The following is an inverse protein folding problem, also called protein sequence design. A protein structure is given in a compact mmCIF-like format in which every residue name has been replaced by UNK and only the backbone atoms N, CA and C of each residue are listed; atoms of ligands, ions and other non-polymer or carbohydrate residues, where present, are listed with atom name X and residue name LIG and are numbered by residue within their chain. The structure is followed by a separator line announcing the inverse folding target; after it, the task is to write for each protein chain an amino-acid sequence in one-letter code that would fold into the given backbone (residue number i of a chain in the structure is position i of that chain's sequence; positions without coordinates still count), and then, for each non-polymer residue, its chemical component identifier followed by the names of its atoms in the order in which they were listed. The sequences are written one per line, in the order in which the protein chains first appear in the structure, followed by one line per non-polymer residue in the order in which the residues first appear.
data_IF_713367430238
#
_entry.id   IF_713367430238
#
_cell.length_a   1.000
_cell.length_b   1.000
_cell.length_c   1.000
_cell.angle_alpha   90.00
_cell.angle_beta   90.00
_cell.angle_gamma   90.00
#
_symmetry.space_group_name_H-M   'P 1'
#
loop_
_entity.id
_entity.type
_entity.pdbx_description
1 polymer ?
#
# COMPACT_ATOMS: atom_id res chain seq x y z
N UNK A 1 -41.06 -27.93 34.83
CA UNK A 1 -41.65 -27.60 33.31
C UNK A 1 -41.06 -27.44 32.26
N UNK A 2 -40.32 -27.83 31.20
CA UNK A 2 -39.91 -28.17 30.24
C UNK A 2 -40.61 -27.42 28.67
N UNK A 3 -40.10 -26.48 28.59
CA UNK A 3 -40.56 -25.60 26.97
C UNK A 3 -39.97 -25.84 26.51
N UNK A 4 -39.96 -26.72 25.08
CA UNK A 4 -39.03 -26.81 24.24
C UNK A 4 -39.13 -25.69 22.48
N UNK A 5 -38.51 -25.28 22.70
CA UNK A 5 -38.65 -24.46 21.10
C UNK A 5 -37.76 -25.08 20.81
N UNK A 6 -38.38 -25.35 19.18
CA UNK A 6 -37.56 -26.04 18.32
C UNK A 6 -37.09 -24.54 17.46
N UNK A 7 -35.55 -25.02 16.61
CA UNK A 7 -35.19 -23.73 15.50
C UNK A 7 -35.84 -23.92 14.32
N UNK A 8 -36.27 -22.96 13.48
CA UNK A 8 -36.66 -22.65 12.27
C UNK A 8 -36.01 -22.68 11.58
N UNK A 9 -35.43 -23.85 10.53
CA UNK A 9 -34.51 -23.45 9.09
C UNK A 9 -35.03 -22.82 8.02
N UNK A 10 -33.51 -21.61 7.88
CA UNK A 10 -33.99 -20.91 6.76
C UNK A 10 -34.06 -21.53 4.98
N UNK A 11 -34.70 -21.55 4.09
CA UNK A 11 -34.63 -22.15 3.26
C UNK A 11 -34.40 -20.77 2.05
N UNK A 12 -32.63 -21.09 1.74
CA UNK A 12 -32.01 -20.24 0.60
C UNK A 12 -32.72 -20.42 -0.72
N UNK A 13 -33.13 -19.46 -1.55
CA UNK A 13 -33.31 -19.72 -2.86
C UNK A 13 -32.05 -20.07 -3.69
N UNK A 14 -32.00 -20.75 -4.89
CA UNK A 14 -30.79 -21.15 -5.17
C UNK A 14 -31.35 -19.92 -6.70
N UNK A 15 -30.45 -19.27 -6.89
CA UNK A 15 -29.93 -18.38 -8.05
C UNK A 15 -29.47 -18.64 -9.11
N UNK A 16 -29.59 -19.20 -9.91
CA UNK A 16 -29.04 -20.19 -11.06
C UNK A 16 -28.64 -18.96 -11.90
N UNK A 17 -26.92 -18.29 -11.59
CA UNK A 17 -26.95 -17.38 -13.08
C UNK A 17 -26.15 -18.22 -14.64
N UNK A 18 -26.46 -17.61 -15.17
CA UNK A 18 -25.66 -18.30 -16.79
C UNK A 18 -24.31 -17.41 -16.65
N UNK A 19 -23.47 -18.68 -17.22
CA UNK A 19 -21.75 -18.01 -17.15
C UNK A 19 -22.42 -17.91 -19.06
N UNK A 20 -21.86 -16.85 -18.97
CA UNK A 20 -21.55 -16.52 -20.25
C UNK A 20 -20.08 -16.21 -20.85
N UNK A 21 -19.80 -17.19 -21.71
CA UNK A 21 -18.33 -17.81 -22.38
C UNK A 21 -18.05 -16.15 -23.43
N UNK A 22 -17.09 -15.56 -22.26
CA UNK A 22 -16.52 -14.54 -23.69
C UNK A 22 -15.57 -15.70 -24.58
N UNK A 23 -15.92 -15.21 -25.67
CA UNK A 23 -15.43 -15.76 -27.13
C UNK A 23 -13.27 -15.25 -26.98
N UNK A 24 -13.24 -16.00 -27.72
CA UNK A 24 -11.31 -15.73 -28.04
C UNK A 24 -11.23 -15.11 -29.10
N UNK A 25 -10.04 -14.03 -29.22
CA UNK A 25 -9.11 -13.31 -30.23
C UNK A 25 -7.71 -14.47 -30.74
N UNK A 26 -7.99 -14.44 -31.97
CA UNK A 26 -6.84 -14.79 -32.43
C UNK A 26 -5.59 -13.68 -32.14
N UNK A 27 -4.12 -14.19 -32.40
CA UNK A 27 -3.19 -13.52 -32.56
C UNK A 27 -2.33 -12.90 -33.90
N UNK A 28 -2.11 -11.75 -33.80
CA UNK A 28 -0.78 -11.49 -35.39
C UNK A 28 -0.12 -10.30 -34.74
N UNK A 29 1.25 -11.12 -34.54
CA UNK A 29 2.42 -10.56 -34.68
C UNK A 29 3.42 -9.11 -35.14
N UNK A 30 4.58 -9.12 -34.61
CA UNK A 30 5.75 -8.67 -35.31
C UNK A 30 6.21 -7.31 -34.82
N UNK A 31 6.82 -7.30 -34.32
CA UNK A 31 8.07 -6.08 -34.34
C UNK A 31 8.59 -5.96 -35.37
N UNK A 32 9.64 -4.75 -35.67
CA UNK A 32 11.10 -4.79 -35.22
C UNK A 32 11.48 -3.00 -34.51
N UNK A 33 12.68 -3.70 -34.15
CA UNK A 33 13.54 -2.65 -33.45
C UNK A 33 14.79 -2.14 -34.78
N UNK A 34 14.40 -0.64 -34.38
CA UNK A 34 16.31 -0.10 -34.74
C UNK A 34 16.61 0.08 -33.73
N UNK A 35 18.35 0.71 -34.31
CA UNK A 35 19.53 0.14 -34.66
C UNK A 35 20.61 0.67 -33.66
N UNK A 36 21.71 0.05 -33.61
CA UNK A 36 22.78 0.51 -32.94
C UNK A 36 23.76 1.60 -33.49
N UNK A 37 23.79 2.91 -33.05
CA UNK A 37 25.26 3.60 -34.14
C UNK A 37 25.66 3.72 -32.83
N UNK A 38 27.65 3.35 -33.01
CA UNK A 38 28.38 3.62 -32.63
C UNK A 38 29.31 4.74 -33.02
N UNK A 39 29.66 5.63 -32.66
CA UNK A 39 30.98 6.66 -32.66
C UNK A 39 31.30 7.12 -31.49
N UNK A 40 32.67 6.28 -31.77
CA UNK A 40 33.59 7.74 -30.90
C UNK A 40 33.54 8.62 -31.72
N UNK A 41 33.97 9.75 -30.67
CA UNK A 41 35.07 10.65 -30.31
C UNK A 41 35.74 11.78 -29.13
N UNK A 42 36.59 11.67 -28.79
CA UNK A 42 37.07 12.56 -27.76
C UNK A 42 36.87 13.59 -27.67
N UNK A 43 36.15 14.78 -26.76
CA UNK A 43 37.29 16.24 -25.83
C UNK A 43 36.93 16.82 -24.81
N UNK A 44 37.15 16.39 -24.09
CA UNK A 44 37.33 17.40 -23.03
C UNK A 44 37.57 19.05 -23.06
N UNK A 45 36.38 19.89 -22.39
CA UNK A 45 37.54 21.08 -22.24
C UNK A 45 36.75 21.18 -20.19
N UNK A 46 38.02 21.57 -19.54
CA UNK A 46 37.57 21.85 -18.35
C UNK A 46 37.13 22.87 -17.90
N UNK A 47 35.31 22.91 -17.65
CA UNK A 47 34.50 24.26 -17.82
C UNK A 47 34.93 24.76 -16.21
N UNK A 48 34.83 25.24 -15.40
CA UNK A 48 35.15 25.75 -14.14
C UNK A 48 33.79 25.61 -13.23
N UNK A 49 33.47 24.96 -12.13
CA UNK A 49 32.31 24.54 -11.55
C UNK A 49 31.55 26.14 -10.81
N UNK A 50 30.77 26.76 -11.24
CA UNK A 50 30.34 27.56 -10.48
C UNK A 50 29.62 27.30 -9.74
N UNK A 51 29.67 27.64 -8.33
CA UNK A 51 29.22 26.93 -7.23
C UNK A 51 27.82 27.86 -6.84
N UNK A 52 27.04 27.83 -7.67
CA UNK A 52 25.33 28.35 -7.28
C UNK A 52 24.36 27.92 -7.85
N UNK A 53 24.32 26.44 -8.62
CA UNK A 53 23.19 25.72 -9.17
C UNK A 53 22.17 25.76 -8.06
N UNK A 54 21.20 26.26 -7.75
CA UNK A 54 20.23 25.24 -6.41
C UNK A 54 19.93 23.96 -6.68
N UNK A 55 19.69 23.18 -5.69
CA UNK A 55 19.62 22.02 -5.81
C UNK A 55 18.04 21.71 -6.09
N UNK A 56 17.63 21.68 -7.08
CA UNK A 56 16.24 21.71 -7.75
C UNK A 56 15.77 21.22 -6.60
N UNK A 57 14.27 21.56 -6.73
CA UNK A 57 13.18 21.74 -5.36
C UNK A 57 12.49 20.26 -5.90
N UNK A 58 13.18 19.07 -5.18
CA UNK A 58 12.48 18.08 -5.34
C UNK A 58 11.80 18.12 -4.24
N UNK A 59 9.50 18.56 -4.78
CA UNK A 59 8.99 18.42 -4.50
C UNK A 59 8.76 17.07 -3.39
N UNK A 60 8.36 17.44 -2.28
CA UNK A 60 8.92 15.87 -1.01
C UNK A 60 7.49 15.01 -1.32
N UNK A 61 7.69 13.96 -1.63
CA UNK A 61 6.65 12.97 -2.23
C UNK A 61 6.01 12.53 -1.12
N UNK A 62 4.71 12.29 -1.55
CA UNK A 62 3.35 12.68 -0.57
C UNK A 62 3.62 10.50 -0.82
N UNK A 63 3.75 9.71 0.48
CA UNK A 63 3.63 8.38 1.01
C UNK A 63 2.66 7.86 1.53
N UNK A 64 2.57 6.51 1.12
CA UNK A 64 0.99 6.16 2.17
C UNK A 64 1.86 4.83 2.53
N UNK A 65 2.32 4.83 3.90
CA UNK A 65 3.20 3.41 4.64
C UNK A 65 2.41 1.80 4.65
N UNK A 66 2.43 0.88 4.63
CA UNK A 66 1.43 0.04 5.16
C UNK A 66 2.64 -1.23 5.71
N UNK A 67 2.11 -1.72 6.94
CA UNK A 67 3.48 -2.49 7.40
C UNK A 67 2.42 -3.79 7.48
N UNK A 68 3.18 -4.64 7.52
CA UNK A 68 2.68 -6.20 7.43
C UNK A 68 3.37 -7.05 8.56
N UNK A 69 2.23 -7.78 9.14
CA UNK A 69 3.15 -9.33 9.91
C UNK A 69 3.64 -10.65 9.43
N UNK A 70 4.85 -10.50 9.67
CA UNK A 70 5.59 -11.47 8.56
C UNK A 70 4.87 -12.87 9.37
N UNK A 71 5.04 -13.24 10.23
CA UNK A 71 4.45 -14.59 11.10
C UNK A 71 2.67 -14.70 10.28
N UNK A 72 2.53 -13.66 10.04
CA UNK A 72 0.60 -13.57 9.24
C UNK A 72 0.96 -14.04 7.86
N UNK A 73 1.89 -13.48 7.29
CA UNK A 73 2.53 -13.91 5.69
C UNK A 73 2.83 -14.96 5.54
N UNK A 74 3.28 -15.53 6.12
CA UNK A 74 4.34 -17.44 7.07
C UNK A 74 2.88 -18.23 7.06
N UNK A 75 2.01 -17.82 7.79
CA UNK A 75 1.02 -18.91 7.71
C UNK A 75 -0.64 -18.58 6.95
N UNK A 76 -1.02 -17.67 6.61
CA UNK A 76 -1.86 -17.18 5.74
C UNK A 76 -2.10 -17.32 4.31
N UNK A 77 -3.21 -17.62 3.74
CA UNK A 77 -3.17 -17.11 2.37
C UNK A 77 -3.00 -15.90 2.11
N UNK A 78 -1.78 -15.68 0.78
CA UNK A 78 -1.14 -14.63 0.54
C UNK A 78 -2.28 -14.03 0.25
N UNK A 79 -3.61 -13.36 -0.34
CA UNK A 79 -5.09 -12.97 -0.39
C UNK A 79 -5.37 -12.32 0.45
N UNK A 80 -5.97 -13.30 1.83
CA UNK A 80 -5.97 -12.41 2.81
C UNK A 80 -4.95 -11.79 3.62
N UNK A 81 -3.61 -11.97 3.52
CA UNK A 81 -2.95 -10.55 4.22
C UNK A 81 -3.06 -9.51 3.12
N UNK A 82 -3.07 -9.12 1.42
CA UNK A 82 -3.47 -8.57 0.98
C UNK A 82 -4.46 -7.45 1.32
N UNK A 83 -5.84 -8.49 1.20
CA UNK A 83 -6.93 -8.10 1.76
C UNK A 83 -6.89 -7.20 3.04
N UNK A 84 -6.24 -7.75 4.04
CA UNK A 84 -5.71 -6.81 5.30
C UNK A 84 -4.83 -5.12 5.21
N UNK A 85 -4.33 -5.75 4.24
CA UNK A 85 -3.18 -4.35 3.99
C UNK A 85 -4.23 -3.38 3.19
N UNK A 86 -5.19 -3.62 2.40
CA UNK A 86 -6.09 -2.67 1.64
C UNK A 86 -7.27 -1.91 2.68
N UNK A 87 -7.56 -3.08 3.56
CA UNK A 87 -8.90 -2.61 4.35
C UNK A 87 -8.06 -1.48 5.88
N UNK A 88 -6.75 -1.80 6.05
CA UNK A 88 -6.03 -0.60 6.67
C UNK A 88 -5.68 0.70 5.94
N UNK A 89 -5.01 0.06 4.67
CA UNK A 89 -5.21 1.07 3.48
C UNK A 89 -6.19 2.42 3.68
N UNK A 90 -6.90 1.85 2.96
CA UNK A 90 -8.58 2.76 2.48
C UNK A 90 -9.13 3.30 4.11
N UNK A 91 -9.21 2.08 5.54
CA UNK A 91 -9.36 3.07 6.33
C UNK A 91 -8.79 4.31 6.97
N UNK A 92 -7.29 4.09 6.77
CA UNK A 92 -6.43 5.28 6.92
C UNK A 92 -7.08 6.46 6.56
N UNK A 93 -7.29 6.47 4.74
CA UNK A 93 -7.86 7.69 4.44
C UNK A 93 -9.09 8.48 4.27
N UNK A 94 -9.84 7.04 4.40
CA UNK A 94 -11.20 7.54 4.70
C UNK A 94 -11.35 8.38 6.10
N UNK A 95 -10.91 8.12 7.41
CA UNK A 95 -10.91 8.36 8.04
C UNK A 95 -9.96 9.83 8.59
N UNK A 96 -9.40 9.96 7.42
CA UNK A 96 -8.55 11.36 7.41
C UNK A 96 -8.94 12.03 5.77
N UNK A 97 -10.18 11.87 4.77
CA UNK A 97 -10.58 12.35 3.80
C UNK A 97 -9.99 13.76 3.65
N UNK A 98 -10.63 14.55 4.81
CA UNK A 98 -10.42 15.98 4.61
C UNK A 98 -9.25 16.38 5.02
N UNK A 99 -7.87 15.99 5.19
CA UNK A 99 -6.81 16.22 5.36
C UNK A 99 -5.90 17.23 4.31
N UNK A 100 -5.49 17.80 4.35
CA UNK A 100 -4.81 18.65 2.78
C UNK A 100 -3.72 17.57 2.03
N UNK A 101 -3.15 16.97 3.13
CA UNK A 101 -2.07 15.85 2.36
C UNK A 101 -2.54 14.59 1.86
N UNK A 102 -3.86 14.15 2.75
CA UNK A 102 -4.66 13.29 1.56
C UNK A 102 -5.46 13.38 0.92
N UNK A 103 -6.16 14.82 0.59
CA UNK A 103 -6.94 15.38 -0.44
C UNK A 103 -5.67 15.17 -1.82
N UNK A 104 -4.74 15.86 -1.50
CA UNK A 104 -3.65 16.36 -2.25
C UNK A 104 -3.48 14.37 -2.88
N UNK A 105 -2.77 13.88 -1.64
CA UNK A 105 -2.70 12.28 -2.45
C UNK A 105 -3.73 11.82 -3.21
N UNK A 106 -4.88 11.88 -2.83
CA UNK A 106 -5.86 11.56 -3.32
C UNK A 106 -6.59 12.32 -4.63
N UNK A 107 -5.88 13.70 -5.06
CA UNK A 107 -6.38 14.09 -6.08
C UNK A 107 -6.33 13.69 -7.36
N UNK A 108 -6.79 14.31 -8.19
CA UNK A 108 -7.26 14.11 -10.02
C UNK A 108 -5.76 14.10 -10.46
N UNK A 109 -4.62 14.95 -9.77
CA UNK A 109 -3.37 14.89 -10.40
C UNK A 109 -2.34 13.90 -9.98
N UNK A 110 -2.58 13.32 -8.66
CA UNK A 110 -1.88 12.05 -7.96
C UNK A 110 -2.52 10.10 -8.14
N UNK A 111 -3.56 10.76 -8.13
CA UNK A 111 -4.39 9.15 -7.94
C UNK A 111 -3.62 7.87 -8.52
N UNK A 112 -3.57 8.22 -10.40
CA UNK A 112 -3.04 7.13 -10.88
C UNK A 112 -1.23 7.14 -10.33
N UNK A 113 -0.88 8.21 -9.70
CA UNK A 113 0.79 7.66 -9.47
C UNK A 113 1.17 7.85 -7.89
N UNK A 114 0.29 7.36 -6.89
CA UNK A 114 -0.38 7.26 -5.77
C UNK A 114 0.97 5.98 -5.36
N UNK A 115 1.93 7.05 -4.09
CA UNK A 115 3.50 6.11 -4.01
C UNK A 115 3.06 5.44 -2.25
N UNK A 116 2.99 4.30 -2.49
CA UNK A 116 2.83 3.31 -1.45
C UNK A 116 4.03 2.59 -1.17
N UNK A 117 4.25 2.32 0.16
CA UNK A 117 5.59 1.65 0.73
C UNK A 117 5.05 0.49 1.49
N UNK A 118 5.44 -0.96 1.25
CA UNK A 118 5.05 -1.78 1.98
C UNK A 118 6.08 -2.51 2.69
N UNK A 119 6.27 -2.37 4.03
CA UNK A 119 7.16 -3.08 4.80
C UNK A 119 6.69 -3.98 5.99
N UNK A 120 7.68 -4.84 6.60
CA UNK A 120 7.09 -5.36 7.19
C UNK A 120 8.03 -5.70 8.90
N UNK A 121 6.95 -6.36 10.19
CA UNK A 121 7.16 -6.30 11.39
C UNK A 121 7.81 -8.29 11.05
N UNK A 122 8.03 -8.21 12.76
CA UNK A 122 8.28 -10.04 12.79
C UNK A 122 6.88 -10.39 13.38
N UNK A 123 5.95 -9.80 14.11
CA UNK A 123 5.31 -10.31 14.45
C UNK A 123 4.72 -9.51 15.48
N UNK A 124 3.09 -9.74 16.12
CA UNK A 124 2.41 -8.84 17.19
C UNK A 124 2.88 -7.92 18.13
N UNK A 125 4.04 -8.19 18.81
CA UNK A 125 4.68 -7.01 19.59
C UNK A 125 5.23 -5.90 19.13
N UNK A 126 5.47 -6.34 17.91
CA UNK A 126 6.32 -5.08 17.06
C UNK A 126 5.43 -4.06 16.01
N UNK A 127 4.34 -4.71 15.77
CA UNK A 127 3.36 -4.29 14.97
C UNK A 127 2.64 -2.83 16.27
N UNK A 128 2.66 -3.09 17.00
CA UNK A 128 1.94 -2.96 18.62
C UNK A 128 3.06 -1.57 19.21
N UNK A 129 4.26 -2.07 18.86
CA UNK A 129 5.02 -0.83 19.85
C UNK A 129 5.11 0.04 18.75
N UNK A 130 4.96 0.06 17.27
CA UNK A 130 5.30 0.67 15.56
C UNK A 130 3.95 1.78 15.66
N UNK A 131 2.81 1.58 16.45
CA UNK A 131 1.34 1.85 16.53
C UNK A 131 1.57 2.43 17.70
N UNK A 132 2.28 2.57 19.05
CA UNK A 132 2.71 3.15 19.83
C UNK A 132 3.31 4.41 19.90
N UNK A 133 4.46 4.19 19.22
CA UNK A 133 5.72 5.16 18.51
C UNK A 133 5.06 6.40 17.46
N UNK A 134 4.18 5.71 16.66
CA UNK A 134 3.57 6.42 16.03
C UNK A 134 2.39 7.23 16.49
N UNK A 135 1.94 6.78 17.23
CA UNK A 135 0.65 7.91 18.30
C UNK A 135 1.24 8.50 18.93
N UNK A 136 2.60 8.35 19.46
CA UNK A 136 3.35 9.37 20.53
C UNK A 136 3.99 10.87 19.42
N UNK A 137 4.08 10.03 18.29
CA UNK A 137 4.68 11.08 17.23
C UNK A 137 3.65 11.77 16.61
N UNK A 138 2.49 11.58 16.83
CA UNK A 138 1.12 12.24 16.49
C UNK A 138 1.45 12.03 14.45
N UNK A 139 1.34 11.00 14.73
CA UNK A 139 1.46 10.26 13.26
C UNK A 139 0.25 9.44 12.77
N UNK A 140 -0.68 9.79 12.70
CA UNK A 140 -2.11 8.89 11.96
C UNK A 140 -2.02 8.18 11.48
N UNK A 141 -2.54 7.17 11.92
CA UNK A 141 -2.43 5.79 11.60
C UNK A 141 -3.46 4.81 11.40
N UNK A 142 -4.10 4.07 10.92
CA UNK A 142 -4.67 2.74 11.70
C UNK A 142 -4.37 1.56 11.71
N UNK A 143 -4.07 0.85 12.78
CA UNK A 143 -4.45 -0.37 13.53
C UNK A 143 -4.75 -1.24 12.77
N UNK A 144 -5.05 -1.78 11.76
CA UNK A 144 -6.25 -3.13 11.54
C UNK A 144 -6.82 -4.14 12.71
N UNK A 145 -7.33 -4.39 13.07
CA UNK A 145 -7.96 -5.49 14.25
C UNK A 145 -8.48 -6.40 13.14
N UNK A 146 -8.51 -7.79 12.89
CA UNK A 146 -9.25 -8.58 12.59
C UNK A 146 -10.49 -9.29 13.40
N UNK A 147 -11.71 -9.19 12.59
CA UNK A 147 -12.59 -10.12 13.34
C UNK A 147 -13.09 -11.30 12.96
N UNK A 148 -13.72 -12.43 13.83
CA UNK A 148 -14.21 -12.15 15.18
C UNK A 148 -13.01 -12.31 16.27
N UNK A 149 -11.73 -12.71 15.65
CA UNK A 149 -10.22 -13.07 16.74
C UNK A 149 -9.55 -12.03 17.25
N UNK A 150 -10.19 -10.63 16.73
CA UNK A 150 -9.79 -9.45 17.53
C UNK A 150 -8.36 -9.38 17.92
N UNK A 151 -7.46 -9.41 16.99
CA UNK A 151 -6.30 -9.42 17.01
C UNK A 151 -5.47 -8.46 15.69
N UNK A 152 -4.52 -7.68 16.20
CA UNK A 152 -4.22 -6.46 14.74
C UNK A 152 -3.17 -7.43 13.91
N UNK A 153 -3.50 -7.54 12.74
CA UNK A 153 -2.80 -7.88 11.64
C UNK A 153 -1.75 -7.09 10.98
N UNK A 154 -2.50 -5.59 11.10
CA UNK A 154 -2.15 -4.90 9.85
C UNK A 154 -1.87 -3.14 10.13
N UNK A 155 -0.93 -2.54 9.59
CA UNK A 155 -1.09 -0.98 10.12
C UNK A 155 -0.69 0.23 8.79
N UNK A 156 -1.43 1.07 8.16
CA UNK A 156 -1.36 1.67 7.40
C UNK A 156 -1.46 3.28 8.16
N UNK A 157 -0.30 4.13 7.38
CA UNK A 157 -0.87 5.75 7.88
C UNK A 157 -1.66 6.49 7.15
N UNK A 158 -1.97 7.59 7.54
CA UNK A 158 -2.80 8.43 6.00
C UNK A 158 -1.44 9.20 5.53
N UNK A 159 -1.83 9.33 4.57
CA UNK A 159 -0.43 10.06 3.03
C UNK A 159 0.28 10.88 4.27
N UNK A 160 1.74 11.09 3.66
CA UNK A 160 2.14 12.11 4.58
C UNK A 160 3.25 12.24 3.60
N UNK A 161 3.76 13.60 3.79
CA UNK A 161 5.13 13.71 3.17
C UNK A 161 6.54 12.81 3.64
N UNK A 162 7.43 12.28 2.91
CA UNK A 162 8.13 11.27 3.21
C UNK A 162 9.38 11.92 4.05
N UNK A 163 9.74 13.38 4.03
CA UNK A 163 10.44 14.21 4.85
C UNK A 163 9.63 13.50 6.69
N UNK A 164 8.42 13.95 6.52
CA UNK A 164 7.84 14.11 7.80
C UNK A 164 7.74 12.80 8.50
N UNK A 165 7.77 11.43 7.96
CA UNK A 165 7.17 10.12 8.45
C UNK A 165 8.33 8.89 8.35
N UNK A 166 9.11 9.44 7.36
CA UNK A 166 10.44 8.23 7.12
C UNK A 166 11.46 7.88 8.39
N UNK A 167 11.56 8.47 9.01
CA UNK A 167 12.01 8.04 10.52
C UNK A 167 11.64 7.15 11.24
N UNK A 168 10.24 7.01 11.39
CA UNK A 168 9.30 5.91 11.70
C UNK A 168 10.16 4.52 11.30
N UNK A 169 10.47 4.71 10.20
CA UNK A 169 10.19 3.23 9.36
C UNK A 169 12.01 2.69 8.66
N UNK A 170 12.63 3.53 8.96
CA UNK A 170 14.13 3.58 8.35
C UNK A 170 14.61 2.17 8.68
N UNK A 171 14.26 1.29 10.06
CA UNK A 171 14.66 0.42 10.81
C UNK A 171 13.60 -0.53 9.97
N UNK A 172 12.73 -0.67 9.79
CA UNK A 172 11.77 -1.88 9.21
C UNK A 172 12.59 -2.41 7.54
N UNK A 173 12.11 -3.71 7.15
CA UNK A 173 12.60 -4.21 5.89
C UNK A 173 11.19 -4.33 4.83
N UNK A 174 11.83 -3.90 3.77
CA UNK A 174 10.32 -4.32 2.55
C UNK A 174 9.77 -5.06 2.94
N UNK A 175 8.80 -5.33 2.57
CA UNK A 175 7.87 -6.87 2.83
C UNK A 175 8.20 -7.39 1.22
N UNK A 176 8.62 -8.82 1.33
CA UNK A 176 8.92 -9.35 -0.41
C UNK A 176 7.74 -10.54 -0.18
#
# INVERSE_FOLDING_TARGET
MACLLAPLRPTSPSLSIPRTRFGAKPPSNAAPAPSRLIHNSMSQPAAEGNPDVPKSDTTDVLVQYVVLRRDLIDTWPMGSVVTQGCHAAVSAIWSHKDDPVTLQYCGPENIDSMHKVTLEVTGEPQILNLSEKLKAGGIAHKLWIEQPENFPTCLATKPYPKSAVSAYFKKLKLCK
#
